data_IF_084371892149
#
_entry.id   IF_084371892149
#
_cell.length_a   1.000
_cell.length_b   1.000
_cell.length_c   1.000
_cell.angle_alpha   90.00
_cell.angle_beta   90.00
_cell.angle_gamma   90.00
#
_symmetry.space_group_name_H-M   'P 1'
#
loop_
_entity.id
_entity.type
_entity.pdbx_description
1 polymer ?
#
# COMPACT_ATOMS: atom_id res chain seq x y z
N UNK A 1 -60.88 4.12 -4.96
CA UNK A 1 -59.88 3.85 -3.90
C UNK A 1 -58.61 3.87 -4.90
N UNK A 2 -57.62 4.87 -3.92
CA UNK A 2 -56.37 5.44 -4.74
C UNK A 2 -55.56 4.01 -4.33
N UNK A 3 -54.80 3.47 -5.13
CA UNK A 3 -53.35 2.58 -4.88
C UNK A 3 -52.15 3.25 -4.92
N UNK A 4 -52.21 4.13 -4.54
CA UNK A 4 -50.79 5.01 -4.74
C UNK A 4 -49.53 3.76 -3.97
N UNK A 5 -48.83 3.45 -4.66
CA UNK A 5 -47.26 2.89 -3.86
C UNK A 5 -46.24 3.16 -5.54
N UNK A 6 -45.45 4.60 -4.98
CA UNK A 6 -44.43 5.03 -5.79
C UNK A 6 -43.18 4.19 -5.23
N UNK A 7 -43.20 3.19 -5.85
CA UNK A 7 -41.63 2.42 -5.83
C UNK A 7 -40.15 3.38 -6.58
N UNK A 8 -39.83 4.21 -6.06
CA UNK A 8 -38.83 4.89 -6.27
C UNK A 8 -37.29 3.60 -6.32
N UNK A 9 -37.20 3.73 -7.71
CA UNK A 9 -36.32 2.06 -7.47
C UNK A 9 -35.10 2.68 -6.94
N UNK A 10 -34.61 1.71 -6.02
CA UNK A 10 -33.34 1.72 -5.69
C UNK A 10 -32.75 1.41 -6.73
N UNK A 11 -31.65 2.37 -7.10
CA UNK A 11 -30.40 2.40 -7.98
C UNK A 11 -29.06 1.16 -7.49
N UNK A 12 -29.08 0.64 -8.28
CA UNK A 12 -28.57 -1.08 -7.74
C UNK A 12 -26.63 -0.49 -8.10
N UNK A 13 -25.91 -0.42 -7.59
CA UNK A 13 -24.46 0.10 -7.43
C UNK A 13 -23.77 -0.63 -8.28
N UNK A 14 -23.10 -0.94 -9.07
CA UNK A 14 -22.30 -1.26 -9.87
C UNK A 14 -20.79 -1.22 -9.76
N UNK A 15 -20.06 -2.43 -9.01
CA UNK A 15 -18.81 -2.46 -8.75
C UNK A 15 -18.23 -2.39 -9.77
N UNK A 16 -16.21 -2.18 -10.05
CA UNK A 16 -15.70 -2.18 -10.75
C UNK A 16 -15.47 -3.59 -11.27
N UNK A 17 -14.89 -3.92 -12.26
CA UNK A 17 -14.93 -5.78 -12.15
C UNK A 17 -13.61 -6.20 -11.57
N UNK A 18 -12.76 -5.37 -11.57
CA UNK A 18 -11.39 -6.19 -10.87
C UNK A 18 -11.63 -5.75 -9.41
N UNK A 19 -12.15 -4.51 -8.50
CA UNK A 19 -13.00 -4.97 -6.75
C UNK A 19 -13.99 -5.86 -6.94
N UNK A 20 -14.84 -6.31 -7.62
CA UNK A 20 -15.56 -7.20 -7.65
C UNK A 20 -14.67 -8.67 -7.27
N UNK A 21 -14.45 -8.69 -8.04
CA UNK A 21 -13.36 -10.20 -8.61
C UNK A 21 -11.99 -10.70 -8.14
N UNK A 22 -11.38 -9.51 -7.77
CA UNK A 22 -10.25 -9.28 -6.66
C UNK A 22 -9.75 -8.89 -5.42
N UNK A 23 -11.48 -8.56 -4.54
CA UNK A 23 -11.77 -8.12 -3.64
C UNK A 23 -12.93 -8.98 -2.81
N UNK A 24 -14.18 -8.29 -3.11
CA UNK A 24 -15.19 -8.77 -2.89
C UNK A 24 -15.36 -10.73 -2.80
N UNK A 25 -15.12 -11.03 -4.14
CA UNK A 25 -15.54 -12.48 -4.50
C UNK A 25 -14.43 -13.29 -4.11
N UNK A 26 -13.14 -12.40 -3.59
CA UNK A 26 -11.85 -13.53 -2.83
C UNK A 26 -12.55 -13.58 -1.28
N UNK A 27 -13.05 -12.17 -0.66
CA UNK A 27 -13.27 -12.44 0.44
C UNK A 27 -14.65 -13.37 1.05
N UNK A 28 -15.28 -13.58 0.03
CA UNK A 28 -16.74 -14.28 0.11
C UNK A 28 -16.44 -15.83 0.04
N UNK A 29 -15.26 -16.09 -0.85
CA UNK A 29 -14.65 -17.39 -1.12
C UNK A 29 -13.94 -17.95 0.24
N UNK A 30 -13.38 -16.89 0.53
CA UNK A 30 -12.68 -17.29 2.02
C UNK A 30 -13.88 -17.07 3.35
N UNK A 31 -15.22 -16.63 3.60
CA UNK A 31 -15.79 -16.73 4.07
C UNK A 31 -15.45 -15.61 5.39
N UNK A 32 -14.85 -14.27 5.04
CA UNK A 32 -14.78 -12.91 5.63
C UNK A 32 -15.51 -12.38 5.82
N UNK A 33 -15.50 -11.66 6.93
CA UNK A 33 -16.81 -10.22 7.23
C UNK A 33 -16.24 -8.97 6.04
N UNK A 34 -17.51 -9.21 5.04
CA UNK A 34 -17.71 -7.94 4.80
C UNK A 34 -17.97 -7.04 5.15
N UNK A 35 -17.17 -5.55 4.53
CA UNK A 35 -17.25 -4.49 4.75
C UNK A 35 -18.60 -4.07 4.40
N UNK A 36 -19.49 -3.35 4.94
CA UNK A 36 -20.86 -2.71 5.38
C UNK A 36 -20.51 -1.86 3.42
N UNK A 37 -22.02 -1.82 3.01
CA UNK A 37 -22.41 -1.25 1.84
C UNK A 37 -21.68 0.40 1.21
N UNK A 38 -21.49 1.12 2.53
CA UNK A 38 -20.72 2.28 1.93
C UNK A 38 -19.08 2.23 2.11
N UNK A 39 -19.10 1.18 2.89
CA UNK A 39 -17.25 1.12 3.05
C UNK A 39 -16.69 0.31 1.87
N UNK A 40 -17.58 -0.64 0.76
CA UNK A 40 -17.51 -1.36 0.04
C UNK A 40 -17.67 -0.15 -1.31
N UNK A 41 -18.43 1.30 -1.51
CA UNK A 41 -18.45 1.98 -2.89
C UNK A 41 -17.76 3.06 -2.64
N UNK A 42 -16.95 3.64 -0.63
CA UNK A 42 -15.83 4.15 -1.21
C UNK A 42 -14.80 3.27 -1.67
N UNK A 43 -14.19 2.46 -1.07
CA UNK A 43 -13.15 1.52 -1.60
C UNK A 43 -13.57 1.27 -3.46
N UNK A 44 -14.11 0.88 -3.88
CA UNK A 44 -14.91 1.05 -5.24
C UNK A 44 -14.36 2.29 -6.14
N UNK A 45 -14.47 3.10 -5.24
CA UNK A 45 -14.41 4.41 -5.78
C UNK A 45 -12.78 5.03 -5.96
N UNK A 46 -12.43 4.71 -4.90
CA UNK A 46 -10.36 4.71 -4.59
C UNK A 46 -10.21 4.26 -5.28
N UNK A 47 -10.38 3.09 -5.73
CA UNK A 47 -9.79 1.61 -6.90
C UNK A 47 -9.96 2.41 -8.11
N UNK A 48 -11.42 2.25 -8.67
CA UNK A 48 -11.26 3.69 -9.92
C UNK A 48 -10.92 5.24 -10.27
N UNK A 49 -10.30 5.81 -9.28
CA UNK A 49 -9.27 7.22 -9.54
C UNK A 49 -8.31 6.22 -9.25
N UNK A 50 -7.04 5.31 -9.01
CA UNK A 50 -6.50 4.74 -9.46
C UNK A 50 -6.62 4.14 -10.81
N UNK A 51 -7.14 3.74 -10.96
CA UNK A 51 -7.11 2.95 -12.78
C UNK A 51 -7.34 4.24 -13.79
N UNK A 52 -7.85 5.02 -13.17
CA UNK A 52 -8.02 6.46 -14.21
C UNK A 52 -7.04 7.21 -14.24
N UNK A 53 -5.90 7.22 -13.24
CA UNK A 53 -4.64 7.95 -13.53
C UNK A 53 -3.94 6.70 -13.63
N UNK A 54 -3.83 5.92 -14.21
CA UNK A 54 -3.02 4.67 -14.71
C UNK A 54 -1.83 4.18 -13.87
N UNK A 55 -2.48 4.23 -12.16
CA UNK A 55 -1.71 3.59 -11.24
C UNK A 55 -2.40 2.30 -11.17
N UNK A 56 -3.06 1.97 -11.25
CA UNK A 56 -3.53 0.56 -10.55
C UNK A 56 -2.88 -0.84 -12.02
N UNK A 57 -2.96 -0.08 -13.07
CA UNK A 57 -1.96 -0.84 -14.29
C UNK A 57 -0.88 -1.25 -13.89
N UNK A 58 -0.09 -0.42 -13.24
CA UNK A 58 1.64 -0.24 -13.03
C UNK A 58 1.48 -1.11 -11.56
N UNK A 59 0.84 -1.56 -11.46
CA UNK A 59 1.40 -1.96 -9.76
C UNK A 59 1.20 -3.50 -9.82
N UNK A 60 1.87 -4.16 -9.44
CA UNK A 60 2.14 -5.77 -9.07
C UNK A 60 0.89 -6.21 -7.86
N UNK A 61 1.27 -5.49 -6.84
CA UNK A 61 0.45 -5.59 -5.71
C UNK A 61 0.19 -4.78 -5.25
N UNK A 62 -1.20 -4.43 -4.07
CA UNK A 62 -1.76 -3.77 -3.55
C UNK A 62 -2.51 -4.17 -2.41
N UNK A 63 -2.65 -3.62 -1.25
CA UNK A 63 -3.55 -3.87 -0.54
C UNK A 63 -3.83 -2.84 0.53
N UNK A 64 -5.37 -2.41 0.83
CA UNK A 64 -5.66 -1.01 1.66
C UNK A 64 -6.26 -1.70 3.10
N UNK A 65 -5.32 -0.94 4.18
CA UNK A 65 -5.77 -1.65 5.32
C UNK A 65 -6.72 -0.56 6.51
N UNK A 66 -6.94 0.44 5.98
CA UNK A 66 -7.60 1.53 6.68
C UNK A 66 -8.96 1.10 6.18
N UNK A 67 -9.82 0.59 7.25
CA UNK A 67 -11.08 0.12 7.01
C UNK A 67 -11.93 1.11 8.30
N UNK A 68 -13.49 1.58 8.19
CA UNK A 68 -14.11 1.96 9.53
C UNK A 68 -14.52 0.58 10.61
N UNK A 69 -13.98 -0.56 10.37
CA UNK A 69 -14.28 -1.33 11.66
C UNK A 69 -13.33 -2.39 11.73
N UNK A 70 -12.77 -3.05 13.07
CA UNK A 70 -11.72 -3.27 13.59
C UNK A 70 -12.38 -5.07 13.11
N UNK A 71 -13.21 -5.50 13.40
CA UNK A 71 -13.64 -6.74 12.95
C UNK A 71 -13.19 -7.33 11.33
N UNK A 72 -12.94 -6.07 10.41
CA UNK A 72 -12.23 -6.67 9.50
C UNK A 72 -10.72 -6.75 8.93
N UNK A 73 -10.17 -7.62 9.89
CA UNK A 73 -8.68 -7.34 9.79
C UNK A 73 -8.43 -8.23 8.51
N UNK A 74 -9.07 -9.55 8.63
CA UNK A 74 -9.30 -10.54 7.73
C UNK A 74 -9.41 -9.92 5.55
N UNK A 75 -10.25 -9.00 5.88
CA UNK A 75 -10.74 -8.40 4.47
C UNK A 75 -9.55 -7.49 4.56
N UNK A 76 -8.78 -6.56 5.30
CA UNK A 76 -8.19 -5.44 4.75
C UNK A 76 -6.71 -6.72 4.85
N UNK A 77 -6.54 -7.64 4.59
CA UNK A 77 -5.30 -8.58 3.74
C UNK A 77 -5.02 -8.92 2.34
N UNK A 78 -6.53 -8.93 1.91
CA UNK A 78 -6.92 -9.32 0.62
C UNK A 78 -5.84 -8.37 -0.39
N UNK A 79 -4.87 -9.06 -1.04
CA UNK A 79 -4.29 -8.46 -2.58
C UNK A 79 -5.23 -7.89 -3.54
N UNK A 80 -5.79 -6.93 -3.81
CA UNK A 80 -6.87 -6.35 -4.73
C UNK A 80 -5.99 -6.55 -6.16
N UNK A 81 -4.72 -6.55 -6.67
CA UNK A 81 -4.34 -7.05 -7.66
C UNK A 81 -3.66 -8.51 -8.15
N UNK A 82 -3.56 -8.82 -6.98
CA UNK A 82 -3.25 -10.37 -7.38
C UNK A 82 -4.52 -11.50 -6.21
N UNK A 83 -5.54 -11.51 -7.50
CA UNK A 83 -6.68 -12.69 -7.79
C UNK A 83 -6.25 -13.68 -6.65
N UNK A 84 -7.07 -13.68 -5.36
CA UNK A 84 -6.67 -15.11 -4.29
C UNK A 84 -5.95 -15.17 -3.27
N UNK A 85 -5.28 -13.92 -3.58
CA UNK A 85 -3.63 -13.74 -3.00
C UNK A 85 -4.03 -13.06 -1.67
N UNK A 86 -3.54 -13.16 -0.35
CA UNK A 86 -3.49 -12.39 1.16
C UNK A 86 -2.34 -11.96 1.11
N UNK A 87 -1.97 -10.93 1.74
CA UNK A 87 -1.28 -10.95 2.91
C UNK A 87 -0.97 -11.78 4.36
N UNK A 88 -0.17 -12.03 4.78
CA UNK A 88 -0.32 -12.83 6.25
C UNK A 88 0.79 -12.16 7.12
N UNK A 89 0.10 -11.35 8.43
CA UNK A 89 0.45 -10.90 9.58
C UNK A 89 1.19 -11.93 10.24
N UNK A 90 2.23 -11.45 10.59
CA UNK A 90 3.64 -12.35 11.69
C UNK A 90 3.50 -11.46 12.89
N UNK A 91 4.07 -12.57 13.60
CA UNK A 91 4.46 -12.01 14.90
C UNK A 91 3.54 -11.31 16.10
N UNK A 92 3.80 -9.89 16.53
CA UNK A 92 3.16 -9.36 17.27
C UNK A 92 2.58 -7.53 16.26
N UNK A 93 1.86 -8.49 14.78
CA UNK A 93 1.50 -7.00 14.24
C UNK A 93 0.07 -7.42 14.91
N UNK A 94 -0.60 -5.70 14.44
CA UNK A 94 -1.46 -5.90 15.38
C UNK A 94 -2.66 -4.87 14.84
N UNK A 95 -3.88 -4.94 14.45
CA UNK A 95 -4.50 -4.53 13.71
C UNK A 95 -5.60 -3.57 14.27
N UNK A 96 -6.10 -2.22 13.74
CA UNK A 96 -6.94 -1.10 14.20
C UNK A 96 -7.77 -0.74 13.02
N UNK A 97 -8.92 0.24 12.81
CA UNK A 97 -9.40 1.37 12.05
C UNK A 97 -8.33 1.16 11.03
N UNK A 98 -7.77 2.11 11.38
CA UNK A 98 -6.42 2.77 10.73
C UNK A 98 -5.56 1.98 9.74
N UNK A 99 -5.30 0.99 9.78
CA UNK A 99 -4.09 -0.32 9.58
C UNK A 99 -3.56 -1.34 10.59
N UNK A 100 -2.87 -1.31 9.96
CA UNK A 100 -1.80 -2.19 10.76
C UNK A 100 -0.59 -1.64 11.40
N UNK A 101 -0.02 -2.34 12.79
CA UNK A 101 1.21 -1.47 13.57
C UNK A 101 1.96 -2.76 13.60
N UNK A 102 2.90 -2.41 13.66
CA UNK A 102 4.95 -3.28 13.91
C UNK A 102 4.64 -2.64 15.65
N UNK A 103 5.57 -3.30 15.89
CA UNK A 103 6.47 -3.68 17.40
C UNK A 103 7.23 -3.17 18.21
N UNK A 104 7.98 -3.09 16.58
CA UNK A 104 9.91 -2.80 16.53
C UNK A 104 10.30 -4.80 16.76
N UNK A 105 9.34 -5.58 17.18
CA UNK A 105 10.04 -6.69 17.83
C UNK A 105 9.96 -7.58 17.37
N UNK A 106 8.82 -8.06 16.38
CA UNK A 106 8.28 -9.14 15.50
C UNK A 106 6.73 -9.17 14.40
N UNK A 107 6.37 -8.01 14.95
CA UNK A 107 5.43 -7.64 14.19
C UNK A 107 6.18 -7.16 12.92
N UNK A 108 4.91 -7.91 11.56
CA UNK A 108 5.46 -7.34 9.70
C UNK A 108 3.82 -8.49 9.26
N UNK A 109 4.07 -7.88 8.19
CA UNK A 109 3.44 -7.98 7.27
C UNK A 109 4.03 -8.94 5.77
N UNK A 110 3.85 -10.06 5.99
CA UNK A 110 4.35 -10.97 4.73
C UNK A 110 3.83 -10.67 3.75
N UNK A 111 3.94 -9.92 2.72
CA UNK A 111 3.09 -9.43 1.33
C UNK A 111 2.87 -10.91 0.61
N UNK A 112 4.08 -11.97 0.45
CA UNK A 112 3.80 -12.96 -0.59
C UNK A 112 4.36 -12.64 -2.04
N UNK A 113 4.77 -11.33 -1.91
CA UNK A 113 5.16 -10.95 -3.37
C UNK A 113 6.63 -10.62 -3.51
N UNK A 114 7.01 -11.46 -4.54
CA UNK A 114 9.01 -11.73 -4.98
C UNK A 114 9.28 -11.59 -6.23
N UNK A 115 9.68 -9.95 -6.21
CA UNK A 115 9.58 -9.06 -7.83
C UNK A 115 10.65 -10.06 -8.57
N UNK A 116 11.50 -10.84 -7.94
CA UNK A 116 12.73 -11.26 -8.63
C UNK A 116 12.04 -12.59 -9.52
N UNK A 117 11.18 -13.16 -9.09
CA UNK A 117 9.88 -14.23 -9.69
C UNK A 117 8.69 -13.72 -10.75
N UNK A 118 8.96 -14.62 -12.18
CA UNK A 118 7.95 -14.04 -12.41
C UNK A 118 8.10 -13.14 -13.92
N UNK A 119 7.17 -12.23 -14.52
CA UNK A 119 6.78 -11.54 -15.58
C UNK A 119 5.95 -10.36 -14.97
N UNK A 120 6.59 -9.63 -13.77
CA UNK A 120 6.80 -8.62 -13.26
C UNK A 120 6.67 -7.11 -13.58
N UNK A 121 5.78 -6.02 -13.34
CA UNK A 121 6.15 -4.65 -13.46
C UNK A 121 7.45 -4.03 -12.59
N UNK A 122 7.63 -4.02 -11.68
CA UNK A 122 8.84 -4.15 -10.78
C UNK A 122 9.74 -4.81 -11.47
N UNK A 123 10.48 -3.99 -12.09
CA UNK A 123 12.04 -4.11 -12.69
C UNK A 123 13.45 -3.31 -12.13
N UNK A 124 14.34 -3.84 -12.12
CA UNK A 124 15.55 -3.24 -11.91
C UNK A 124 15.80 -2.01 -11.74
N UNK A 125 15.14 -1.12 -13.33
CA UNK A 125 14.84 -0.21 -13.60
C UNK A 125 14.05 0.54 -13.81
N UNK A 126 12.88 0.36 -13.57
CA UNK A 126 11.29 1.02 -13.44
C UNK A 126 11.09 0.54 -12.24
N UNK A 127 10.77 1.03 -11.28
CA UNK A 127 10.09 0.39 -9.62
C UNK A 127 9.56 1.18 -8.81
N UNK A 128 8.75 1.11 -7.88
CA UNK A 128 8.03 1.74 -6.91
C UNK A 128 7.96 0.92 -6.41
N UNK A 129 7.71 1.56 -4.79
CA UNK A 129 6.90 1.35 -3.57
C UNK A 129 6.73 2.84 -2.59
N UNK A 130 5.65 2.01 -2.50
CA UNK A 130 4.49 3.34 -1.66
C UNK A 130 4.10 2.85 -0.46
N UNK A 131 3.71 3.66 0.53
CA UNK A 131 2.94 3.27 1.93
C UNK A 131 2.49 4.43 2.34
N UNK A 132 1.49 4.16 3.15
CA UNK A 132 0.51 5.54 3.82
C UNK A 132 0.49 4.92 5.15
N UNK A 133 0.74 6.03 5.69
CA UNK A 133 1.74 5.76 7.36
C UNK A 133 0.58 6.44 7.85
N UNK A 134 -0.49 5.83 9.02
CA UNK A 134 -1.11 7.01 9.96
C UNK A 134 -0.79 6.99 11.22
N UNK A 135 0.55 6.41 11.32
CA UNK A 135 1.48 6.18 12.48
C UNK A 135 2.55 6.29 12.27
N UNK A 136 3.73 7.29 12.60
CA UNK A 136 4.92 7.58 11.99
C UNK A 136 5.92 6.57 13.38
N UNK A 137 6.75 5.96 12.82
CA UNK A 137 7.77 5.33 13.47
C UNK A 137 8.38 6.20 14.48
N UNK A 138 8.60 5.15 15.87
CA UNK A 138 9.45 5.96 17.28
C UNK A 138 10.52 5.36 17.17
N UNK A 139 10.68 3.90 17.55
CA UNK A 139 11.94 3.19 17.97
C UNK A 139 12.28 2.41 16.41
N UNK A 140 11.54 2.01 15.69
CA UNK A 140 11.92 1.44 14.54
C UNK A 140 11.71 1.63 13.09
N UNK A 141 12.44 2.57 12.65
CA UNK A 141 11.96 2.97 11.17
C UNK A 141 11.72 2.42 10.16
N UNK A 142 11.75 1.05 9.92
CA UNK A 142 11.86 0.26 8.73
C UNK A 142 9.53 0.50 8.54
N UNK A 143 9.81 0.59 7.46
CA UNK A 143 8.16 0.85 6.67
C UNK A 143 8.23 -0.75 5.58
N UNK A 144 9.03 -1.12 5.20
CA UNK A 144 9.29 -1.91 4.54
C UNK A 144 10.54 -2.74 4.06
N UNK A 145 10.43 -3.49 3.43
CA UNK A 145 12.10 -4.18 3.00
C UNK A 145 12.12 -5.89 2.86
N UNK A 146 12.71 -6.55 2.16
CA UNK A 146 13.27 -7.65 2.61
C UNK A 146 14.39 -8.02 2.88
N UNK A 147 15.15 -9.29 2.48
CA UNK A 147 15.89 -9.84 3.34
C UNK A 147 17.66 -9.37 2.66
N UNK A 148 17.39 -8.96 1.60
CA UNK A 148 18.88 -8.43 0.53
C UNK A 148 19.19 -6.73 1.67
N UNK A 149 18.06 -6.35 2.47
CA UNK A 149 18.25 -5.07 3.00
C UNK A 149 18.18 -3.71 1.59
N UNK A 150 16.88 -4.12 0.65
CA UNK A 150 16.48 -3.44 -0.05
C UNK A 150 14.94 -2.82 0.60
N UNK A 151 15.13 -1.57 1.43
CA UNK A 151 13.98 -1.12 2.09
C UNK A 151 13.74 0.52 2.02
N UNK A 152 12.98 1.02 2.89
CA UNK A 152 12.02 2.43 3.25
C UNK A 152 12.26 2.31 4.62
N UNK A 153 12.50 3.57 5.11
CA UNK A 153 12.87 4.05 6.21
C UNK A 153 12.05 5.17 6.77
N UNK A 154 11.20 4.95 7.85
CA UNK A 154 10.37 6.07 8.34
C UNK A 154 11.56 7.52 8.89
N UNK A 155 12.61 7.57 8.42
CA UNK A 155 13.61 8.42 9.06
C UNK A 155 14.60 9.26 7.61
N UNK A 156 15.36 10.58 8.22
CA UNK A 156 16.60 10.74 7.40
C UNK A 156 17.96 10.32 7.67
N UNK A 157 18.05 9.47 6.35
CA UNK A 157 19.08 8.38 6.15
C UNK A 157 19.48 8.56 4.50
N UNK A 158 20.59 8.39 4.57
CA UNK A 158 21.02 7.69 3.28
C UNK A 158 20.71 5.96 3.08
N UNK A 159 20.33 5.39 4.38
CA UNK A 159 19.67 3.63 3.75
C UNK A 159 18.23 4.19 3.33
N UNK A 160 17.47 4.61 2.26
CA UNK A 160 16.68 4.30 1.65
C UNK A 160 17.17 3.77 0.14
N UNK A 161 16.67 2.23 -0.14
CA UNK A 161 17.52 1.56 -0.76
C UNK A 161 16.18 1.09 -1.59
N UNK A 162 15.97 0.34 -2.90
CA UNK A 162 15.62 0.26 -3.91
C UNK A 162 16.13 -0.46 -4.88
N UNK A 163 15.87 -1.70 -5.51
CA UNK A 163 17.03 -2.76 -6.53
C UNK A 163 18.08 -2.41 -6.18
N UNK A 164 18.95 -2.12 -5.36
CA UNK A 164 19.80 -2.25 -4.86
C UNK A 164 20.57 -2.15 -3.12
N UNK A 165 21.53 -2.91 -2.70
CA UNK A 165 21.85 -2.75 -1.21
C UNK A 165 22.40 -1.27 -0.49
N UNK A 166 22.85 -0.97 -1.47
CA UNK A 166 24.09 0.66 -1.57
C UNK A 166 23.10 1.12 -1.16
N UNK A 167 23.23 2.51 -0.08
CA UNK A 167 22.94 3.53 0.17
C UNK A 167 22.76 4.41 -0.65
N UNK A 168 22.01 5.70 -1.17
CA UNK A 168 21.74 6.68 -1.74
C UNK A 168 22.85 7.66 -1.27
N UNK A 169 23.17 8.60 -2.66
CA UNK A 169 24.50 9.61 -2.35
C UNK A 169 24.49 10.29 -1.21
N UNK A 170 23.29 10.89 -0.37
CA UNK A 170 22.48 11.70 0.39
C UNK A 170 21.51 11.38 1.32
N UNK A 171 20.86 12.11 2.52
CA UNK A 171 19.96 11.71 3.15
C UNK A 171 18.91 12.24 2.42
N UNK A 172 17.54 11.42 2.82
CA UNK A 172 16.19 11.70 2.05
C UNK A 172 15.74 11.40 3.68
N UNK A 173 14.61 12.40 3.89
CA UNK A 173 13.73 12.94 4.99
C UNK A 173 12.70 12.41 4.88
N UNK A 174 12.35 11.36 5.09
CA UNK A 174 10.72 9.79 5.39
C UNK A 174 9.80 10.52 6.71
N UNK A 175 10.52 10.80 7.49
CA UNK A 175 9.99 10.48 9.08
C UNK A 175 8.95 11.57 9.16
N UNK A 176 7.59 10.86 10.19
CA UNK A 176 6.71 11.58 10.04
C UNK A 176 5.24 10.63 9.53
N UNK A 177 3.58 11.04 9.23
CA UNK A 177 3.32 10.21 8.75
C UNK A 177 2.52 10.92 7.58
N UNK A 178 1.66 9.96 6.74
CA UNK A 178 1.06 9.91 5.45
C UNK A 178 2.03 9.08 4.45
N UNK A 179 1.58 9.46 3.17
CA UNK A 179 2.68 8.91 1.86
C UNK A 179 3.76 8.99 2.39
N UNK A 180 4.28 7.89 1.73
CA UNK A 180 5.76 7.33 1.93
C UNK A 180 6.18 6.62 0.62
N UNK A 181 7.16 6.83 -0.08
CA UNK A 181 7.35 6.13 -1.15
C UNK A 181 9.01 6.24 -1.86
N UNK A 182 9.29 5.54 -2.35
CA UNK A 182 10.81 4.97 -3.11
C UNK A 182 10.19 4.67 -4.64
N UNK A 183 10.96 5.43 -5.53
CA UNK A 183 11.00 5.06 -6.88
C UNK A 183 12.16 4.75 -7.54
N UNK A 184 12.71 3.92 -8.41
CA UNK A 184 13.38 4.11 -9.36
C UNK A 184 12.99 4.30 -10.79
N UNK A 185 13.45 5.55 -11.38
CA UNK A 185 12.76 5.11 -13.08
C UNK A 185 14.28 4.75 -14.39
N UNK A 186 14.97 4.89 -13.52
CA UNK A 186 15.67 3.87 -14.87
C UNK A 186 17.29 3.43 -13.66
N UNK A 187 18.19 3.11 -14.63
CA UNK A 187 19.82 2.47 -14.05
C UNK A 187 20.22 3.63 -12.67
N UNK A 188 19.77 4.59 -12.43
CA UNK A 188 21.03 5.49 -11.61
C UNK A 188 19.81 6.25 -10.71
N UNK A 189 18.72 6.72 -11.24
CA UNK A 189 17.76 7.97 -10.41
C UNK A 189 16.89 6.96 -10.01
N UNK A 190 16.95 7.53 -8.44
CA UNK A 190 15.72 7.39 -7.68
C UNK A 190 14.96 8.48 -6.91
N UNK A 191 13.30 8.55 -6.85
CA UNK A 191 12.90 9.83 -6.41
C UNK A 191 12.25 9.02 -5.45
N UNK A 192 12.41 10.02 -4.05
CA UNK A 192 11.65 9.60 -2.80
C UNK A 192 10.63 10.80 -2.84
N UNK A 193 9.27 10.14 -1.84
CA UNK A 193 8.64 10.79 -1.49
C UNK A 193 8.02 11.02 -0.39
N UNK A 194 8.10 12.02 0.63
CA UNK A 194 7.55 12.20 1.94
C UNK A 194 6.40 13.53 1.44
N UNK A 195 4.76 13.15 1.28
CA UNK A 195 4.13 13.55 1.02
C UNK A 195 3.68 14.18 -0.21
N UNK A 196 4.01 15.12 -0.13
CA UNK A 196 3.67 15.82 -1.75
C UNK A 196 5.37 16.22 -2.49
N UNK A 197 5.82 16.44 -0.91
CA UNK A 197 7.48 16.80 -1.17
C UNK A 197 8.31 15.42 -1.80
N UNK A 198 8.95 15.93 -3.52
CA UNK A 198 9.54 14.51 -3.81
C UNK A 198 11.04 14.97 -3.22
N UNK A 199 12.29 13.98 -3.71
CA UNK A 199 13.32 14.00 -3.37
C UNK A 199 14.49 13.19 -4.29
N UNK A 200 14.65 13.59 -5.18
CA UNK A 200 16.06 13.09 -6.22
C UNK A 200 17.26 12.58 -5.65
N UNK A 201 16.94 11.27 -5.94
CA UNK A 201 18.79 10.51 -5.46
C UNK A 201 19.17 10.47 -6.55
N UNK A 202 20.74 10.05 -6.58
CA UNK A 202 21.46 9.04 -7.40
C UNK A 202 22.00 7.83 -6.45
N UNK A 203 21.54 6.54 -7.08
CA UNK A 203 22.16 5.16 -6.79
C UNK A 203 21.98 4.14 -7.96
N UNK A 204 23.22 3.29 -8.17
CA UNK A 204 23.51 2.62 -9.26
C UNK A 204 22.51 1.43 -8.68
N UNK A 205 21.31 1.04 -9.68
CA UNK A 205 20.65 -0.36 -9.41
C UNK A 205 21.86 -1.44 -9.90
N UNK A 206 21.29 -2.59 -9.24
CA UNK A 206 22.07 -3.59 -9.37
C UNK A 206 21.53 -5.14 -9.61
N UNK A 207 20.17 -5.35 -8.53
CA UNK A 207 19.91 -6.49 -8.64
C UNK A 207 18.50 -6.00 -8.05
N UNK A 208 17.65 -6.83 -8.10
CA UNK A 208 16.31 -7.27 -7.74
C UNK A 208 16.44 -8.30 -6.26
N UNK A 209 16.51 -8.42 -5.09
CA UNK A 209 16.69 -9.60 -4.25
C UNK A 209 15.69 -10.72 -4.59
N UNK A 210 15.92 -11.49 -4.70
CA UNK A 210 15.38 -12.58 -5.00
C UNK A 210 14.57 -13.21 -2.89
N UNK A 211 13.59 -13.02 -3.37
CA UNK A 211 12.62 -13.19 -1.88
C UNK A 211 11.28 -11.78 -1.68
N UNK A 212 10.58 -12.24 -0.86
CA UNK A 212 8.93 -11.52 -0.43
C UNK A 212 9.70 -10.11 -0.14
N UNK A 213 8.92 -9.88 -0.33
CA UNK A 213 8.79 -7.98 0.10
C UNK A 213 7.64 -7.82 1.83
N UNK A 214 8.23 -8.13 2.84
CA UNK A 214 7.74 -7.69 3.90
C UNK A 214 7.33 -6.22 4.53
N UNK A 215 6.43 -5.85 4.92
CA UNK A 215 6.11 -4.20 5.88
C UNK A 215 6.54 -4.24 6.97
N UNK A 216 6.82 -3.70 7.27
CA UNK A 216 7.15 -3.05 8.42
C UNK A 216 8.26 -4.19 9.27
N UNK A 217 9.42 -4.85 7.75
CA UNK A 217 10.16 -5.51 8.55
C UNK A 217 11.06 -5.16 7.11
N UNK A 218 12.59 -5.61 7.73
CA UNK A 218 13.97 -5.60 6.45
C UNK A 218 15.21 -6.33 7.05
N UNK A 219 15.46 -7.36 6.57
CA UNK A 219 16.56 -8.02 7.55
C UNK A 219 15.51 -8.52 8.59
N UNK A 220 16.28 -8.94 9.86
CA UNK A 220 16.19 -8.96 11.09
C UNK A 220 15.26 -7.99 12.14
N UNK A 221 15.17 -6.54 11.54
CA UNK A 221 14.93 -5.68 12.05
C UNK A 221 13.17 -5.52 11.82
N UNK A 222 12.55 -5.22 13.12
CA UNK A 222 10.94 -4.97 12.49
C UNK A 222 10.72 -3.39 12.70
N UNK A 223 9.92 -2.86 12.41
CA UNK A 223 9.22 -1.45 12.41
C UNK A 223 8.56 -1.00 13.53
N UNK A 224 8.21 -0.40 13.62
CA UNK A 224 6.78 0.03 14.64
C UNK A 224 5.44 1.32 14.31
N UNK A 225 5.84 1.74 12.88
CA UNK A 225 4.81 2.59 12.42
C UNK A 225 3.38 1.88 12.32
N UNK A 226 2.52 2.44 12.04
CA UNK A 226 1.20 1.92 11.50
C UNK A 226 0.76 2.57 9.68
N UNK A 227 0.78 1.55 9.25
CA UNK A 227 0.28 1.25 7.88
C UNK A 227 -0.79 0.83 7.31
N UNK A 228 -1.42 2.51 6.86
CA UNK A 228 -2.88 2.16 6.16
C UNK A 228 -3.46 1.57 4.37
N UNK A 229 -2.02 2.03 3.82
CA UNK A 229 -1.97 0.68 2.36
C UNK A 229 -0.61 0.70 2.19
N UNK A 230 -0.91 -0.22 1.50
CA UNK A 230 0.88 -0.71 0.83
C UNK A 230 0.48 -0.51 -0.70
N UNK A 231 1.66 -0.36 -1.85
CA UNK A 231 1.27 -0.89 -3.49
C UNK A 231 2.88 -0.83 -3.48
N UNK A 232 3.32 -1.98 -4.97
CA UNK A 232 4.56 -1.75 -5.52
C UNK A 232 4.02 -2.37 -6.69
N UNK A 233 4.91 -2.30 -7.44
CA UNK A 233 5.10 -1.75 -8.71
C UNK A 233 5.95 -1.20 -9.55
N UNK A 234 5.83 -1.07 -10.98
CA UNK A 234 6.64 0.17 -11.55
C UNK A 234 6.83 1.29 -11.03
N UNK A 235 7.16 2.24 -11.15
CA UNK A 235 7.66 3.45 -11.37
C UNK A 235 6.47 4.34 -11.56
N UNK A 236 6.48 4.99 -10.55
CA UNK A 236 5.18 6.16 -10.29
C UNK A 236 5.47 7.53 -10.39
N UNK A 237 4.68 8.00 -11.13
CA UNK A 237 5.50 9.14 -11.64
C UNK A 237 4.37 10.18 -10.39
N UNK A 238 5.64 11.30 -10.53
CA UNK A 238 5.13 12.46 -9.24
C UNK A 238 3.47 13.28 -8.84
N UNK A 239 3.01 13.09 -10.85
CA UNK A 239 1.59 13.11 -10.59
C UNK A 239 0.65 12.15 -10.19
N UNK A 240 0.79 10.99 -10.79
CA UNK A 240 0.49 9.38 -9.34
C UNK A 240 0.17 9.53 -8.67
N UNK A 241 1.65 10.19 -7.46
CA UNK A 241 1.73 10.25 -6.11
C UNK A 241 0.73 10.73 -5.27
N UNK A 242 0.58 12.45 -6.42
CA UNK A 242 -0.51 13.72 -5.86
C UNK A 242 -1.55 12.75 -5.89
N UNK A 243 -2.03 12.22 -7.01
CA UNK A 243 -3.39 11.68 -7.00
C UNK A 243 -3.50 9.97 -6.01
N UNK A 244 -2.87 9.73 -6.05
CA UNK A 244 -2.59 8.26 -4.93
C UNK A 244 -3.58 9.17 -4.02
N UNK A 245 -2.41 9.83 -2.99
CA UNK A 245 -2.81 10.81 -1.90
C UNK A 245 -3.88 11.71 -1.58
N UNK A 246 -4.75 12.20 -2.89
CA UNK A 246 -5.48 13.01 -2.96
C UNK A 246 -7.11 11.72 -2.73
N UNK A 247 -6.67 11.39 -3.93
CA UNK A 247 -7.99 9.74 -3.67
C UNK A 247 -7.80 8.91 -2.37
N UNK A 248 -6.56 9.14 -1.71
CA UNK A 248 -6.84 8.45 -0.44
C UNK A 248 -7.43 8.84 0.38
N UNK A 249 -7.42 9.98 0.88
CA UNK A 249 -7.98 11.05 1.68
C UNK A 249 -9.55 11.30 1.50
N UNK A 250 -10.00 11.46 -0.11
CA UNK A 250 -11.32 11.38 0.28
C UNK A 250 -11.43 9.67 -0.22
N UNK A 251 -11.40 8.86 0.02
CA UNK A 251 -12.05 7.52 0.75
C UNK A 251 -11.99 7.56 2.08
N UNK A 252 -10.85 8.13 2.99
CA UNK A 252 -10.67 8.09 4.28
C UNK A 252 -12.21 8.86 5.05
N UNK A 253 -12.04 10.18 4.08
CA UNK A 253 -13.61 11.14 5.00
C UNK A 253 -14.72 10.19 4.69
N UNK A 254 -14.86 9.79 3.15
CA UNK A 254 -16.13 8.68 2.90
C UNK A 254 -16.26 7.33 4.04
N UNK A 255 -14.86 6.88 4.17
CA UNK A 255 -15.34 6.12 5.49
C UNK A 255 -15.39 6.66 6.69
N UNK A 256 -15.60 8.00 7.07
CA UNK A 256 -15.50 8.58 8.53
C UNK A 256 -14.06 8.63 9.20
N UNK A 257 -13.28 8.50 8.63
CA UNK A 257 -12.15 8.70 9.33
C UNK A 257 -11.08 9.68 8.94
N UNK A 258 -9.89 9.97 9.78
CA UNK A 258 -9.35 11.47 9.12
C UNK A 258 -8.40 11.26 8.46
N UNK A 259 -8.44 12.26 7.21
CA UNK A 259 -7.29 12.36 6.32
C UNK A 259 -6.19 12.92 6.59
N UNK A 260 -5.00 11.70 6.35
CA UNK A 260 -3.86 11.91 6.85
C UNK A 260 -2.40 11.38 5.70
N UNK A 261 -3.12 11.04 4.55
CA UNK A 261 -2.01 11.07 3.20
C UNK A 261 -1.76 12.04 3.19
#
# INVERSE_FOLDING_TARGET
MSNLYRTIGKQVYRYDTDFQTNVLDVAASLKFLLPEKGTCIALDKFMRILKFHGVFQILDTFANFALNNAGLSNFSLIDWKRTGIQYNPQGGAYYTINGWEGNAISGYIDTGFNPAVGNNKYTVYNASRAAILYKYAVSSNFIDGNIGGQHIRNLNTTQQRICTSLNTNQNADLTGSGLKAINRDNTNTIRLYNKNVEISRTASSSIITNGNYWILRSTGNYGDAGISSYMMGASISQLQMKEIRNAYNIMLMQLGLPPFA
#
